data_IF_056212878358
#
_entry.id   IF_056212878358
#
_cell.length_a   1.000
_cell.length_b   1.000
_cell.length_c   1.000
_cell.angle_alpha   90.00
_cell.angle_beta   90.00
_cell.angle_gamma   90.00
#
_symmetry.space_group_name_H-M   'P 1'
#
loop_
_entity.id
_entity.type
_entity.pdbx_description
1 polymer ?
#
# COMPACT_ATOMS: atom_id res chain seq x y z
N UNK A 1 -11.30 17.47 58.15
CA UNK A 1 -10.18 18.41 58.03
C UNK A 1 -9.16 18.27 57.24
N UNK A 2 -8.05 19.31 56.86
CA UNK A 2 -7.19 19.73 56.05
C UNK A 2 -5.84 18.58 55.75
N UNK A 3 -5.11 18.18 54.83
CA UNK A 3 -4.99 19.90 53.97
C UNK A 3 -3.84 19.39 52.85
N UNK A 4 -3.53 20.18 51.94
CA UNK A 4 -2.16 20.54 51.20
C UNK A 4 -1.11 19.99 51.57
N UNK A 5 -0.22 19.56 50.46
CA UNK A 5 0.57 20.23 48.92
C UNK A 5 2.14 20.24 49.83
N UNK A 6 3.10 20.04 48.41
CA UNK A 6 4.44 20.46 48.63
C UNK A 6 5.47 19.24 48.74
N UNK A 7 6.71 19.19 48.39
CA UNK A 7 7.53 20.33 47.77
C UNK A 7 8.16 20.14 46.44
N UNK A 8 8.54 20.80 45.68
CA UNK A 8 9.75 21.79 45.62
C UNK A 8 11.00 21.55 45.70
N UNK A 9 12.13 22.09 45.45
CA UNK A 9 12.64 22.92 44.16
C UNK A 9 13.83 22.42 43.43
N UNK A 10 14.30 22.58 41.89
CA UNK A 10 15.09 23.76 41.71
C UNK A 10 16.68 24.09 42.56
N UNK A 11 17.71 24.38 41.99
CA UNK A 11 17.90 25.19 40.50
C UNK A 11 19.34 23.87 40.02
N UNK A 12 20.33 24.54 39.70
CA UNK A 12 20.45 25.73 38.78
C UNK A 12 21.80 25.58 37.28
N UNK A 13 22.47 26.56 36.84
CA UNK A 13 23.39 26.67 36.41
C UNK A 13 23.85 26.09 34.79
N UNK A 14 24.52 26.84 33.64
CA UNK A 14 24.46 27.90 33.39
C UNK A 14 24.70 28.29 31.51
N UNK A 15 24.36 28.48 30.31
CA UNK A 15 24.99 29.38 28.96
C UNK A 15 25.87 28.17 28.55
N UNK A 16 26.18 28.60 26.96
CA UNK A 16 25.03 28.65 26.05
C UNK A 16 25.66 28.41 24.42
N UNK A 17 24.73 29.04 23.66
CA UNK A 17 25.01 29.13 22.27
C UNK A 17 24.87 27.72 21.41
N UNK A 18 23.87 27.78 20.71
CA UNK A 18 24.09 27.88 19.31
C UNK A 18 24.64 26.46 18.09
N UNK A 19 23.45 26.00 17.63
CA UNK A 19 23.14 25.13 16.53
C UNK A 19 21.61 25.39 15.95
N UNK A 20 21.33 25.87 14.59
CA UNK A 20 19.82 26.05 14.47
C UNK A 20 19.65 24.54 13.87
N UNK A 21 18.76 24.60 14.27
CA UNK A 21 17.83 22.62 13.20
C UNK A 21 16.43 23.21 13.54
N UNK A 22 15.81 23.23 12.88
CA UNK A 22 14.74 23.48 12.79
C UNK A 22 13.36 22.53 13.05
N UNK A 23 12.23 22.97 13.66
CA UNK A 23 11.10 22.12 14.22
C UNK A 23 10.46 21.55 13.07
N UNK A 24 9.78 20.33 13.63
CA UNK A 24 8.75 19.43 12.49
C UNK A 24 8.40 18.86 13.57
N UNK A 25 7.58 19.33 14.38
CA UNK A 25 6.17 18.39 14.89
C UNK A 25 5.37 18.25 14.70
N UNK A 26 5.13 16.41 14.95
CA UNK A 26 4.22 15.54 14.05
C UNK A 26 3.05 16.18 14.67
N UNK A 27 1.96 15.95 13.15
CA UNK A 27 1.00 16.97 13.08
C UNK A 27 0.47 15.87 12.08
N UNK A 28 -1.02 15.75 13.11
CA UNK A 28 -1.62 14.51 12.27
C UNK A 28 -2.92 15.50 11.30
N UNK A 29 -2.85 15.02 9.94
CA UNK A 29 -3.61 16.04 9.08
C UNK A 29 -4.52 15.48 9.21
N UNK A 30 -5.43 16.46 9.94
CA UNK A 30 -7.02 16.28 9.89
C UNK A 30 -8.13 17.16 8.37
N UNK A 31 -8.67 16.07 8.29
CA UNK A 31 -9.84 16.18 6.94
C UNK A 31 -9.06 16.49 5.75
N UNK A 32 -8.22 15.77 5.34
CA UNK A 32 -7.35 15.76 3.90
C UNK A 32 -7.91 15.18 2.51
N UNK A 33 -8.79 14.89 2.21
CA UNK A 33 -9.49 14.43 1.12
C UNK A 33 -8.44 14.71 -0.22
N UNK A 34 -7.44 14.41 -0.32
CA UNK A 34 -6.22 14.90 -1.27
C UNK A 34 -6.31 13.72 -2.23
N UNK A 35 -7.20 14.27 -3.23
CA UNK A 35 -6.83 13.94 -4.82
C UNK A 35 -5.70 14.41 -5.49
N UNK A 36 -4.67 13.58 -4.74
CA UNK A 36 -3.47 13.07 -5.24
C UNK A 36 -3.47 13.18 -6.92
N UNK A 37 -2.56 13.37 -7.82
CA UNK A 37 -2.90 13.25 -8.94
C UNK A 37 -1.90 11.75 -8.80
N UNK A 38 -2.07 10.80 -10.17
CA UNK A 38 -1.20 9.76 -9.94
C UNK A 38 0.07 9.94 -10.45
N UNK A 39 0.55 10.76 -10.94
CA UNK A 39 1.74 11.25 -11.28
C UNK A 39 3.32 11.18 -10.12
N UNK A 40 2.58 11.41 -8.58
CA UNK A 40 3.61 11.77 -7.84
C UNK A 40 4.14 10.15 -6.62
N UNK A 41 3.64 8.78 -7.07
CA UNK A 41 3.77 7.84 -6.14
C UNK A 41 3.91 6.55 -7.87
N UNK A 42 4.11 5.22 -7.67
CA UNK A 42 4.06 4.47 -8.61
C UNK A 42 2.63 3.75 -7.78
N UNK A 43 1.86 3.06 -8.74
CA UNK A 43 0.71 2.56 -8.46
C UNK A 43 0.33 1.23 -9.48
N UNK A 44 -0.73 0.24 -8.82
CA UNK A 44 -1.30 -0.37 -10.00
C UNK A 44 -2.99 0.01 -10.16
N UNK A 45 -3.22 0.32 -11.40
CA UNK A 45 -4.67 0.26 -12.16
C UNK A 45 -5.17 -1.18 -11.82
N UNK A 46 -5.98 -1.60 -11.14
CA UNK A 46 -6.96 -2.82 -11.77
C UNK A 46 -7.60 -2.70 -12.61
N UNK A 47 -8.22 -1.55 -13.61
CA UNK A 47 -9.25 -1.63 -14.28
C UNK A 47 -10.38 -1.43 -13.37
N UNK A 48 -11.52 -1.13 -14.15
CA UNK A 48 -13.10 -1.29 -13.59
C UNK A 48 -13.70 -2.44 -14.42
N UNK A 49 -14.38 -3.50 -12.98
CA UNK A 49 -15.36 -4.04 -13.70
C UNK A 49 -16.39 -3.43 -13.53
N UNK A 50 -16.63 -3.09 -15.28
CA UNK A 50 -18.38 -2.03 -15.58
C UNK A 50 -19.51 -1.58 -14.01
N UNK A 51 -19.42 -2.78 -12.83
CA UNK A 51 -20.54 -2.97 -12.54
C UNK A 51 -20.62 -3.00 -10.81
N UNK A 52 -19.44 -2.24 -10.43
CA UNK A 52 -19.22 -2.44 -8.87
C UNK A 52 -18.83 -0.86 -9.05
N UNK A 53 -19.45 -0.43 -7.61
CA UNK A 53 -19.73 1.05 -7.11
C UNK A 53 -18.52 1.55 -6.88
N UNK A 54 -17.15 1.19 -6.57
CA UNK A 54 -16.03 1.68 -6.04
C UNK A 54 -15.56 2.46 -7.33
N UNK A 55 -15.51 3.85 -7.32
CA UNK A 55 -14.88 5.25 -8.85
C UNK A 55 -13.40 4.70 -8.41
N UNK A 56 -12.80 4.16 -7.28
CA UNK A 56 -11.43 3.92 -7.37
C UNK A 56 -11.03 1.95 -7.72
N UNK A 57 -10.40 2.22 -9.16
CA UNK A 57 -9.77 1.52 -9.95
C UNK A 57 -8.23 0.99 -9.58
N UNK A 58 -7.71 1.55 -8.86
CA UNK A 58 -6.26 1.76 -8.86
C UNK A 58 -5.76 1.43 -7.21
N UNK A 59 -4.43 1.10 -7.09
CA UNK A 59 -3.82 1.45 -5.65
C UNK A 59 -2.44 2.03 -5.98
N UNK A 60 -2.24 2.43 -4.78
CA UNK A 60 -0.47 2.86 -4.54
C UNK A 60 0.15 1.64 -4.06
N UNK A 61 1.35 1.25 -5.24
CA UNK A 61 2.35 0.50 -5.12
C UNK A 61 3.03 0.48 -3.62
N UNK A 62 3.06 1.12 -2.99
CA UNK A 62 3.94 1.56 -1.65
C UNK A 62 2.43 0.47 -0.78
N UNK A 63 1.82 0.87 -0.72
CA UNK A 63 0.33 0.28 -0.14
C UNK A 63 0.04 -0.87 -0.39
N UNK A 64 0.12 -1.26 -1.54
CA UNK A 64 -0.01 -2.97 -1.71
C UNK A 64 1.40 -4.12 -1.00
N UNK A 65 2.54 -3.30 -1.59
CA UNK A 65 3.67 -3.71 -0.66
C UNK A 65 3.72 -4.17 0.51
N UNK A 66 3.20 -3.27 1.31
CA UNK A 66 3.19 -3.40 2.91
C UNK A 66 2.23 -3.66 3.20
N UNK A 67 0.79 -4.71 2.38
CA UNK A 67 -0.23 -5.14 2.83
C UNK A 67 0.12 -6.80 2.66
N UNK A 68 1.07 -6.53 1.92
CA UNK A 68 1.67 -7.87 1.27
C UNK A 68 2.81 -8.49 2.20
N UNK A 69 4.00 -7.90 2.43
CA UNK A 69 4.88 -7.61 3.48
C UNK A 69 4.62 -8.21 4.83
N UNK A 70 3.23 -7.57 5.16
CA UNK A 70 2.52 -7.43 6.53
C UNK A 70 1.59 -9.01 6.81
N UNK A 71 1.02 -9.23 5.71
CA UNK A 71 0.27 -10.57 6.10
C UNK A 71 0.43 -11.47 6.70
N UNK A 72 -0.25 -12.11 7.16
CA UNK A 72 -0.07 -13.29 8.50
C UNK A 72 0.30 -14.00 7.28
N UNK A 73 0.55 -15.31 7.90
CA UNK A 73 0.90 -16.46 7.01
C UNK A 73 -0.44 -17.24 6.55
N UNK A 74 -0.63 -18.17 5.12
CA UNK A 74 -1.79 -18.98 4.91
C UNK A 74 -2.49 -19.36 6.22
N UNK A 75 -3.96 -19.23 5.92
CA UNK A 75 -4.72 -19.95 6.35
C UNK A 75 -5.15 -21.12 6.02
N UNK A 76 -4.84 -22.50 6.58
CA UNK A 76 -5.49 -23.71 6.58
C UNK A 76 -6.08 -24.65 7.11
N UNK A 77 -7.33 -25.53 6.36
CA UNK A 77 -8.36 -25.75 7.43
C UNK A 77 -10.06 -25.69 6.65
N UNK A 78 -11.04 -26.02 7.19
CA UNK A 78 -12.05 -25.59 7.03
C UNK A 78 -12.20 -24.36 7.38
N UNK A 79 -13.11 -23.38 6.84
CA UNK A 79 -13.43 -22.13 7.12
C UNK A 79 -12.46 -20.84 6.51
N UNK A 80 -11.81 -21.11 5.40
CA UNK A 80 -10.69 -20.49 4.66
C UNK A 80 -10.91 -18.96 4.73
N UNK A 81 -10.40 -17.91 5.44
CA UNK A 81 -9.87 -16.42 5.29
C UNK A 81 -8.87 -16.74 4.41
N UNK A 82 -8.77 -15.13 4.52
CA UNK A 82 -7.28 -14.48 4.07
C UNK A 82 -6.17 -14.23 5.02
N UNK A 83 -5.21 -14.29 4.35
CA UNK A 83 -4.45 -14.72 3.12
C UNK A 83 -5.02 -17.00 2.77
N UNK A 84 -4.57 -17.33 1.81
CA UNK A 84 -4.78 -18.91 1.25
C UNK A 84 -4.38 -18.99 0.24
N UNK A 85 -4.00 -20.59 0.07
CA UNK A 85 -3.56 -20.76 -0.84
C UNK A 85 -4.04 -20.96 -1.99
N UNK A 86 -3.82 -20.14 -3.13
CA UNK A 86 -4.41 -20.17 -4.63
C UNK A 86 -4.37 -21.61 -5.45
N UNK A 87 -4.90 -22.14 -5.82
CA UNK A 87 -4.66 -23.32 -6.84
C UNK A 87 -4.44 -23.01 -7.89
N UNK A 88 -4.04 -21.85 -8.94
CA UNK A 88 -3.76 -21.17 -10.12
C UNK A 88 -4.29 -22.37 -10.99
N UNK A 89 -5.47 -22.82 -10.82
CA UNK A 89 -6.33 -23.39 -12.17
C UNK A 89 -6.65 -22.69 -12.95
N UNK A 90 -7.16 -21.94 -14.13
CA UNK A 90 -8.01 -21.30 -15.19
C UNK A 90 -8.06 -22.04 -16.31
N UNK A 91 -9.25 -21.68 -16.59
CA UNK A 91 -9.68 -22.13 -17.98
C UNK A 91 -9.32 -20.99 -18.99
N UNK A 92 -9.19 -21.42 -20.44
CA UNK A 92 -9.26 -20.38 -21.80
C UNK A 92 -10.48 -19.23 -21.44
N UNK A 93 -10.57 -17.67 -22.01
CA UNK A 93 -9.24 -16.71 -22.06
C UNK A 93 -8.13 -16.75 -20.64
N UNK A 94 -8.53 -17.05 -19.32
CA UNK A 94 -8.43 -16.70 -18.79
C UNK A 94 -6.53 -17.32 -18.57
N UNK A 95 -5.51 -16.79 -18.20
CA UNK A 95 -4.27 -17.15 -18.12
C UNK A 95 -3.34 -16.93 -16.39
N UNK A 96 -2.96 -18.25 -16.35
CA UNK A 96 -2.39 -18.21 -14.67
C UNK A 96 -1.32 -17.50 -14.58
N UNK A 97 -1.84 -17.02 -13.05
CA UNK A 97 -0.83 -16.24 -12.28
C UNK A 97 1.01 -16.48 -12.29
N UNK A 98 1.96 -15.96 -12.87
CA UNK A 98 2.66 -16.15 -13.64
C UNK A 98 3.92 -16.46 -12.44
N UNK A 99 3.39 -17.30 -11.14
CA UNK A 99 4.21 -17.37 -10.47
C UNK A 99 4.76 -18.99 -9.47
N UNK A 100 5.79 -19.19 -8.98
CA UNK A 100 6.18 -20.59 -8.46
C UNK A 100 5.14 -21.03 -7.51
N UNK A 101 4.77 -22.09 -7.19
CA UNK A 101 4.55 -22.63 -6.43
C UNK A 101 4.73 -23.35 -5.43
N UNK A 102 4.12 -23.07 -3.91
CA UNK A 102 3.11 -22.75 -3.52
C UNK A 102 2.51 -21.31 -3.64
N UNK A 103 1.28 -20.70 -4.73
CA UNK A 103 0.65 -19.42 -4.49
C UNK A 103 0.20 -19.28 -3.04
N UNK A 104 -0.01 -18.35 -2.58
CA UNK A 104 -1.27 -17.62 -1.22
C UNK A 104 -1.53 -16.09 -1.91
N UNK A 105 -3.28 -16.22 -1.91
CA UNK A 105 -3.09 -14.60 -2.16
C UNK A 105 -4.12 -14.13 -0.69
N UNK A 106 -4.32 -12.47 -1.20
CA UNK A 106 -4.76 -12.09 -0.12
C UNK A 106 -5.66 -10.44 -0.67
N UNK A 107 -6.61 -10.18 -0.41
CA UNK A 107 -7.42 -8.93 -0.59
C UNK A 107 -6.32 -8.23 -0.46
N UNK A 108 -6.36 -7.11 -1.68
CA UNK A 108 -6.28 -5.63 -0.88
C UNK A 108 -6.75 -4.87 -0.80
N UNK A 109 -6.88 -4.06 -0.09
CA UNK A 109 -7.71 -2.98 0.53
C UNK A 109 -7.20 -1.67 -0.27
N UNK A 110 -7.82 -1.01 -0.49
CA UNK A 110 -7.91 0.78 -1.05
C UNK A 110 -7.36 1.77 0.00
N UNK A 111 -6.66 2.73 -0.35
CA UNK A 111 -6.52 3.61 0.69
C UNK A 111 -5.27 3.47 2.30
N UNK A 112 -5.18 2.39 2.38
CA UNK A 112 -4.62 1.54 3.79
C UNK A 112 -3.11 0.62 3.18
N UNK A 113 -2.17 0.99 4.13
CA UNK A 113 -1.20 -0.13 4.21
C UNK A 113 -1.24 -0.89 4.94
N UNK A 114 -2.05 -1.19 6.13
CA UNK A 114 -2.45 -2.14 6.78
C UNK A 114 -3.20 -3.94 6.09
N UNK A 115 -2.58 -5.07 5.97
CA UNK A 115 -2.76 -5.95 5.99
C UNK A 115 -4.37 -6.34 5.55
N UNK A 116 -5.29 -7.11 5.18
CA UNK A 116 -6.55 -7.68 5.27
C UNK A 116 -6.69 -8.97 6.37
N UNK A 117 -7.67 -8.74 6.93
CA UNK A 117 -7.96 -9.08 8.65
C UNK A 117 -8.96 -10.08 8.35
N UNK A 118 -10.57 -9.32 8.31
CA UNK A 118 -11.59 -9.64 7.61
C UNK A 118 -12.66 -8.64 7.41
N UNK A 119 -13.86 -9.42 6.92
CA UNK A 119 -14.46 -8.23 6.41
C UNK A 119 -15.30 -8.86 5.18
N UNK A 120 -15.95 -7.71 3.87
CA UNK A 120 -15.84 -8.07 2.79
C UNK A 120 -14.48 -8.05 2.23
N UNK A 121 -13.92 -8.99 1.27
CA UNK A 121 -12.60 -8.91 0.72
C UNK A 121 -12.56 -7.84 -0.38
N UNK A 122 -13.54 -7.71 -1.41
CA UNK A 122 -13.77 -6.39 -2.23
C UNK A 122 -13.48 -7.43 -3.51
N UNK A 123 -13.02 -7.24 -4.95
CA UNK A 123 -12.50 -7.73 -5.97
C UNK A 123 -10.76 -7.59 -6.17
N UNK A 124 -10.18 -7.09 -5.91
CA UNK A 124 -8.78 -7.26 -5.76
C UNK A 124 -8.05 -8.10 -4.72
N UNK A 125 -7.09 -8.89 -5.62
CA UNK A 125 -6.56 -9.83 -4.71
C UNK A 125 -4.45 -9.43 -5.00
N UNK A 126 -3.76 -9.92 -4.08
CA UNK A 126 -2.27 -9.55 -4.34
C UNK A 126 -2.01 -11.60 -4.29
N UNK A 127 -1.12 -11.84 -5.36
CA UNK A 127 -1.13 -13.10 -5.48
C UNK A 127 0.48 -12.88 -5.01
N UNK A 128 1.06 -13.84 -4.41
CA UNK A 128 2.87 -14.45 -4.02
C UNK A 128 2.84 -15.79 -3.51
N UNK A 129 4.20 -15.95 -3.42
CA UNK A 129 4.78 -16.80 -2.66
C UNK A 129 5.56 -16.87 -1.54
N UNK A 130 5.00 -17.18 -0.43
CA UNK A 130 5.34 -16.73 0.99
C UNK A 130 7.29 -16.96 1.04
N UNK A 131 7.67 -17.87 0.45
CA UNK A 131 9.20 -17.50 0.28
C UNK A 131 10.03 -16.50 -0.25
N UNK A 132 8.63 -15.52 -1.39
CA UNK A 132 9.13 -14.26 -1.91
C UNK A 132 8.01 -13.74 -2.40
N UNK A 133 7.60 -13.13 -1.08
CA UNK A 133 6.57 -11.69 -0.51
C UNK A 133 6.64 -10.29 -1.79
N UNK A 134 8.26 -10.34 -2.13
CA UNK A 134 8.64 -9.17 -2.72
C UNK A 134 8.19 -9.42 -4.16
N UNK A 135 8.33 -10.98 -4.90
CA UNK A 135 8.06 -10.85 -6.04
C UNK A 135 6.34 -11.43 -6.24
N UNK A 136 5.85 -10.30 -5.66
CA UNK A 136 4.21 -10.59 -5.56
C UNK A 136 3.54 -10.29 -7.03
N UNK A 137 2.32 -10.49 -7.53
CA UNK A 137 1.31 -9.72 -8.62
C UNK A 137 0.49 -9.65 -8.15
N UNK A 138 -0.38 -8.20 -8.19
CA UNK A 138 -1.59 -7.15 -7.94
C UNK A 138 -2.37 -8.44 -9.49
N UNK A 139 -3.92 -8.56 -8.72
CA UNK A 139 -4.54 -8.62 -9.72
C UNK A 139 -6.25 -8.55 -9.27
N UNK A 140 -7.08 -8.58 -10.40
CA UNK A 140 -8.84 -8.55 -9.82
C UNK A 140 -9.47 -9.56 -10.42
N UNK A 141 -10.90 -9.71 -9.81
CA UNK A 141 -11.83 -10.38 -10.47
C UNK A 141 -12.73 -10.01 -11.68
N UNK A 142 -12.28 -10.71 -13.04
CA UNK A 142 -12.52 -10.01 -13.90
C UNK A 142 -13.62 -10.50 -14.74
N UNK A 143 -15.33 -9.93 -15.02
CA UNK A 143 -16.09 -10.42 -15.67
C UNK A 143 -15.88 -11.07 -16.91
N UNK A 144 -14.80 -10.24 -17.83
CA UNK A 144 -15.21 -10.50 -19.21
C UNK A 144 -14.43 -11.95 -19.34
N UNK A 145 -13.89 -12.53 -18.26
CA UNK A 145 -13.19 -14.26 -18.64
C UNK A 145 -13.84 -14.83 -17.56
N UNK A 146 -15.00 -14.82 -17.08
CA UNK A 146 -16.15 -15.56 -16.10
C UNK A 146 -15.83 -15.10 -14.54
N UNK A 147 -15.03 -14.13 -14.54
CA UNK A 147 -14.80 -14.04 -13.02
C UNK A 147 -13.58 -14.69 -12.83
N UNK A 148 -12.56 -15.28 -13.51
CA UNK A 148 -11.35 -15.78 -13.57
C UNK A 148 -10.52 -14.34 -12.63
N UNK A 149 -9.37 -14.60 -12.59
CA UNK A 149 -7.80 -12.95 -12.27
C UNK A 149 -7.68 -13.10 -13.53
N UNK A 150 -7.45 -11.84 -13.66
CA UNK A 150 -6.44 -10.90 -14.69
C UNK A 150 -6.03 -9.85 -13.75
N UNK A 151 -4.41 -9.51 -14.29
CA UNK A 151 -3.28 -9.07 -13.52
C UNK A 151 -3.65 -7.48 -13.69
N UNK A 152 -3.20 -6.20 -12.61
CA UNK A 152 -3.62 -5.37 -12.78
C UNK A 152 -1.99 -4.44 -13.51
N UNK A 153 -2.35 -3.35 -14.20
CA UNK A 153 -1.09 -2.86 -14.70
C UNK A 153 -0.47 -1.92 -13.96
N UNK A 154 1.04 -1.96 -13.69
CA UNK A 154 1.80 -1.20 -12.70
C UNK A 154 1.95 -0.42 -13.75
N UNK A 155 1.57 1.10 -13.08
CA UNK A 155 2.58 2.33 -13.48
C UNK A 155 3.47 2.76 -12.49
N UNK A 156 5.14 3.22 -13.00
CA UNK A 156 5.87 3.78 -12.11
C UNK A 156 5.85 5.11 -12.06
N UNK A 157 6.32 5.87 -11.11
CA UNK A 157 6.07 7.22 -10.96
C UNK A 157 6.77 8.00 -11.61
N UNK A 158 6.34 8.74 -12.17
CA UNK A 158 6.67 10.02 -13.18
C UNK A 158 7.64 10.52 -12.45
N UNK A 159 9.40 10.01 -13.32
CA UNK A 159 10.80 10.73 -13.04
C UNK A 159 10.83 11.92 -13.58
N UNK A 160 10.85 13.43 -13.03
CA UNK A 160 11.01 14.13 -12.77
C UNK A 160 12.00 14.69 -13.31
N UNK A 161 11.89 14.68 -15.30
CA UNK A 161 12.75 14.92 -16.39
C UNK A 161 13.58 16.50 -15.82
N UNK A 162 14.85 16.03 -15.18
CA UNK A 162 15.62 17.34 -15.08
C UNK A 162 15.79 18.24 -16.13
N UNK A 163 15.49 19.34 -16.44
CA UNK A 163 15.53 20.43 -17.67
C UNK A 163 17.11 21.03 -16.80
N UNK A 164 17.66 20.41 -16.92
CA UNK A 164 19.66 21.28 -16.92
C UNK A 164 19.58 22.00 -18.23
N UNK A 165 18.71 23.23 -17.83
CA UNK A 165 19.05 24.54 -18.89
C UNK A 165 20.53 24.81 -19.19
N UNK A 166 20.72 24.50 -20.03
CA UNK A 166 22.50 24.92 -20.27
C UNK A 166 22.53 26.43 -20.33
N UNK A 167 23.17 26.92 -19.15
CA UNK A 167 23.54 28.52 -19.41
C UNK A 167 24.96 28.73 -19.98
N UNK A 168 25.10 28.36 -21.24
CA UNK A 168 26.11 28.91 -22.17
C UNK A 168 26.14 30.44 -22.04
N UNK A 169 27.07 30.53 -21.07
CA UNK A 169 27.81 31.73 -21.63
C UNK A 169 28.60 32.02 -22.43
N UNK A 170 28.65 33.24 -23.12
CA UNK A 170 29.73 33.66 -24.02
C UNK A 170 30.42 34.86 -23.67
N UNK A 171 31.30 34.76 -23.77
CA UNK A 171 31.96 36.49 -23.54
C UNK A 171 32.09 37.48 -25.23
#
# INVERSE_FOLDING_TARGET
MASNKSTAASSNTTIASSNTATTSSSSTPAGHNVKRSPTDSSYYDFQPPQSQASPQTWEYASNVRSQVANAPAPKVGKGMGYPSYFGNKVTAPAQPIPLNKPISHTPILSGTSTPYTSGPPGPWRAFFNDANRAGFVPGFHDPSIGGQFSQATYHPKASQKSSNKSSTSHT
#
